data_IF_383613772223
#
_entry.id   IF_383613772223
#
_cell.length_a   1.000
_cell.length_b   1.000
_cell.length_c   1.000
_cell.angle_alpha   90.00
_cell.angle_beta   90.00
_cell.angle_gamma   90.00
#
_symmetry.space_group_name_H-M   'P 1'
#
loop_
_entity.id
_entity.type
_entity.pdbx_description
1 polymer ?
#
# COMPACT_ATOMS: atom_id res chain seq x y z
N UNK A 1 -15.67 -14.73 -36.24
CA UNK A 1 -16.38 -13.52 -35.35
C UNK A 1 -17.18 -12.38 -36.10
N UNK A 2 -16.60 -11.70 -36.80
CA UNK A 2 -17.50 -10.54 -37.15
C UNK A 2 -18.33 -10.57 -38.02
N UNK A 3 -18.76 -11.94 -38.64
CA UNK A 3 -20.29 -12.10 -39.33
C UNK A 3 -21.67 -12.12 -38.48
N UNK A 4 -21.06 -12.84 -37.46
CA UNK A 4 -22.13 -12.54 -36.28
C UNK A 4 -22.71 -11.38 -35.61
N UNK A 5 -21.84 -10.53 -35.38
CA UNK A 5 -21.39 -8.96 -35.14
C UNK A 5 -22.35 -7.80 -35.85
N UNK A 6 -22.55 -8.58 -37.35
CA UNK A 6 -23.14 -7.75 -38.86
C UNK A 6 -24.93 -8.00 -38.44
N UNK A 7 -25.18 -8.97 -37.96
CA UNK A 7 -26.41 -9.32 -37.95
C UNK A 7 -27.11 -9.41 -37.11
N UNK A 8 -26.51 -8.78 -35.82
CA UNK A 8 -27.14 -7.92 -34.78
C UNK A 8 -27.72 -6.84 -34.59
N UNK A 9 -29.28 -6.06 -34.32
CA UNK A 9 -29.77 -5.07 -34.37
C UNK A 9 -28.89 -4.03 -33.06
N UNK A 10 -28.76 -2.90 -33.74
CA UNK A 10 -27.91 -1.99 -33.24
C UNK A 10 -28.39 -1.69 -31.52
N UNK A 11 -29.30 -1.57 -31.56
CA UNK A 11 -29.64 -1.15 -30.01
C UNK A 11 -29.03 -2.30 -28.97
N UNK A 12 -28.98 -3.79 -29.51
CA UNK A 12 -28.83 -5.03 -28.47
C UNK A 12 -26.89 -4.63 -29.07
N UNK A 13 -26.19 -4.20 -29.46
CA UNK A 13 -25.02 -3.76 -29.97
C UNK A 13 -24.39 -2.99 -28.85
N UNK A 14 -24.57 -1.82 -29.03
CA UNK A 14 -24.60 -0.62 -28.17
C UNK A 14 -24.91 -1.05 -26.67
N UNK A 15 -26.36 -1.74 -26.08
CA UNK A 15 -26.55 -1.75 -24.59
C UNK A 15 -25.85 -2.82 -24.08
N UNK A 16 -25.00 -4.00 -24.88
CA UNK A 16 -24.86 -5.27 -24.06
C UNK A 16 -23.86 -5.52 -24.92
N UNK A 17 -23.20 -5.77 -26.21
CA UNK A 17 -22.09 -6.02 -26.75
C UNK A 17 -21.23 -5.19 -26.75
N UNK A 18 -20.92 -4.04 -26.42
CA UNK A 18 -20.17 -2.65 -27.34
C UNK A 18 -18.99 -2.40 -25.50
N UNK A 19 -20.05 -2.63 -24.78
CA UNK A 19 -19.32 -2.08 -23.46
C UNK A 19 -18.84 -3.50 -23.18
N UNK A 20 -18.64 -4.67 -23.63
CA UNK A 20 -17.54 -5.75 -23.21
C UNK A 20 -16.34 -5.97 -24.69
N UNK A 21 -16.76 -5.74 -25.61
CA UNK A 21 -16.24 -5.79 -27.03
C UNK A 21 -16.14 -4.77 -27.84
N UNK A 22 -14.41 -4.42 -28.09
CA UNK A 22 -14.36 -3.51 -28.78
C UNK A 22 -13.55 -3.98 -30.07
N UNK A 23 -14.69 -4.24 -31.32
CA UNK A 23 -13.57 -4.88 -32.57
C UNK A 23 -12.73 -3.87 -33.03
N UNK A 24 -13.13 -2.49 -32.76
CA UNK A 24 -11.82 -1.42 -33.54
C UNK A 24 -10.69 -1.81 -32.75
N UNK A 25 -10.62 -2.30 -31.44
CA UNK A 25 -9.35 -2.19 -30.92
C UNK A 25 -8.60 -3.87 -30.68
N UNK A 26 -10.08 -4.78 -31.18
CA UNK A 26 -9.76 -6.23 -31.24
C UNK A 26 -9.66 -6.57 -29.42
N UNK A 27 -10.34 -5.88 -28.55
CA UNK A 27 -10.54 -5.91 -26.78
C UNK A 27 -11.87 -6.56 -26.61
N UNK A 28 -11.41 -7.48 -25.75
CA UNK A 28 -12.82 -8.40 -25.03
C UNK A 28 -12.55 -7.99 -23.08
N UNK A 29 -13.76 -7.62 -22.52
CA UNK A 29 -13.83 -6.98 -21.40
C UNK A 29 -14.46 -8.53 -20.39
N UNK A 30 -13.93 -8.69 -19.82
CA UNK A 30 -14.25 -9.81 -18.45
C UNK A 30 -14.99 -9.16 -17.22
N UNK A 31 -15.95 -8.92 -17.10
CA UNK A 31 -16.30 -8.22 -15.27
C UNK A 31 -16.38 -9.27 -14.31
N UNK A 32 -15.40 -9.21 -13.49
CA UNK A 32 -15.80 -10.26 -12.74
C UNK A 32 -16.24 -9.08 -10.95
N UNK A 33 -17.09 -9.87 -10.53
CA UNK A 33 -17.92 -8.84 -9.02
C UNK A 33 -17.15 -10.28 -8.25
N UNK A 34 -16.48 -9.26 -7.41
CA UNK A 34 -15.76 -9.69 -5.94
C UNK A 34 -16.66 -9.52 -4.74
N UNK A 35 -16.68 -10.34 -3.39
CA UNK A 35 -17.29 -9.62 -2.76
C UNK A 35 -16.35 -9.20 -1.46
N UNK A 36 -15.98 -7.99 -1.50
CA UNK A 36 -14.93 -7.32 -0.58
C UNK A 36 -14.94 -7.67 0.85
N UNK A 37 -16.20 -8.20 1.27
CA UNK A 37 -16.33 -7.54 2.42
C UNK A 37 -15.89 -8.91 3.54
N UNK A 38 -15.51 -10.03 2.37
CA UNK A 38 -14.80 -11.28 3.46
C UNK A 38 -13.47 -11.49 4.03
N UNK A 39 -13.97 -11.54 5.53
CA UNK A 39 -12.40 -11.46 6.33
C UNK A 39 -11.39 -11.92 5.95
N UNK A 40 -11.14 -12.71 5.23
CA UNK A 40 -9.99 -14.22 4.87
C UNK A 40 -9.33 -13.30 2.86
N UNK A 41 -10.21 -12.20 2.99
CA UNK A 41 -9.96 -11.65 1.31
C UNK A 41 -8.57 -10.87 1.26
N UNK A 42 -7.19 -11.81 0.78
CA UNK A 42 -6.07 -11.84 0.53
C UNK A 42 -5.68 -11.03 -1.17
N UNK A 43 -6.19 -10.05 -0.85
CA UNK A 43 -6.46 -9.17 -2.13
C UNK A 43 -5.04 -9.07 -3.18
N UNK A 44 -3.60 -9.23 -2.64
CA UNK A 44 -2.93 -9.41 -3.47
C UNK A 44 -2.07 -10.59 -4.06
N UNK A 45 -2.69 -11.63 -2.72
CA UNK A 45 -2.80 -13.19 -3.35
C UNK A 45 -3.56 -13.24 -4.25
N UNK A 46 -5.22 -13.05 -4.55
CA UNK A 46 -5.87 -13.00 -5.68
C UNK A 46 -5.35 -12.70 -6.55
N UNK A 47 -4.73 -11.06 -7.11
CA UNK A 47 -4.15 -10.77 -8.21
C UNK A 47 -3.27 -11.60 -8.27
N UNK A 48 -2.11 -11.50 -7.85
CA UNK A 48 -1.69 -12.74 -8.05
C UNK A 48 -1.42 -14.28 -8.37
N UNK A 49 -2.58 -14.91 -8.20
CA UNK A 49 -3.13 -15.99 -8.73
C UNK A 49 -3.76 -15.94 -9.90
N UNK A 50 -4.29 -14.36 -10.12
CA UNK A 50 -4.70 -14.47 -11.38
C UNK A 50 -4.12 -14.32 -12.50
N UNK A 51 -2.96 -13.16 -11.87
CA UNK A 51 -2.02 -13.46 -13.27
C UNK A 51 -1.45 -14.84 -13.03
N UNK A 52 -1.39 -15.65 -12.40
CA UNK A 52 -0.19 -16.74 -12.73
C UNK A 52 -1.21 -17.50 -13.36
N UNK A 53 -2.17 -17.70 -13.17
CA UNK A 53 -3.62 -18.97 -13.93
C UNK A 53 -3.64 -18.34 -15.21
N UNK A 54 -3.68 -17.24 -15.50
CA UNK A 54 -3.95 -16.31 -17.06
C UNK A 54 -2.67 -16.96 -17.70
N UNK A 55 -1.63 -16.63 -17.12
CA UNK A 55 0.02 -17.53 -17.78
C UNK A 55 0.35 -18.65 -17.68
N UNK A 56 -0.35 -19.20 -16.94
CA UNK A 56 0.33 -20.65 -16.78
C UNK A 56 -0.75 -21.40 -17.75
N UNK A 57 -2.41 -21.42 -17.43
CA UNK A 57 -3.11 -21.77 -18.16
C UNK A 57 -3.67 -21.16 -19.23
N UNK A 58 -3.71 -20.41 -19.24
CA UNK A 58 -4.38 -19.02 -20.97
C UNK A 58 -2.73 -19.23 -21.91
N UNK A 59 -1.95 -19.36 -21.11
CA UNK A 59 -0.29 -18.90 -21.99
C UNK A 59 -0.42 -17.30 -22.66
N UNK A 60 -0.93 -16.62 -21.98
CA UNK A 60 -1.42 -15.17 -22.18
C UNK A 60 0.17 -14.33 -21.72
N UNK A 61 0.53 -13.60 -22.19
CA UNK A 61 1.81 -12.95 -22.00
C UNK A 61 0.90 -11.97 -21.21
N UNK A 62 2.00 -10.85 -20.44
CA UNK A 62 1.55 -9.83 -19.67
C UNK A 62 0.66 -8.65 -20.60
N UNK A 63 1.24 -8.83 -21.91
CA UNK A 63 0.69 -7.76 -22.98
C UNK A 63 -0.42 -7.37 -23.98
N UNK A 64 -0.86 -9.29 -23.57
CA UNK A 64 -2.13 -9.68 -23.77
C UNK A 64 -2.97 -9.25 -23.06
N UNK A 65 -3.11 -9.41 -21.97
CA UNK A 65 -4.38 -9.26 -20.95
C UNK A 65 -3.73 -7.42 -19.95
N UNK A 66 -4.92 -6.87 -19.60
CA UNK A 66 -4.73 -5.88 -18.40
C UNK A 66 -5.74 -6.01 -17.56
N UNK A 67 -5.51 -6.54 -16.21
CA UNK A 67 -6.30 -6.50 -14.68
C UNK A 67 -6.64 -5.17 -14.85
N UNK A 68 -7.95 -4.68 -14.85
CA UNK A 68 -8.40 -3.20 -14.37
C UNK A 68 -9.58 -3.33 -13.19
N UNK A 69 -9.88 -2.19 -12.56
CA UNK A 69 -10.64 -2.23 -11.36
C UNK A 69 -10.57 -1.58 -10.53
N UNK A 70 -11.67 -1.29 -9.29
CA UNK A 70 -10.94 -0.46 -8.32
C UNK A 70 -10.73 -1.47 -7.37
N UNK A 71 -10.64 -3.06 -7.18
CA UNK A 71 -10.00 -3.97 -6.75
C UNK A 71 -8.60 -3.66 -6.75
N UNK A 72 -8.55 -3.64 -8.09
CA UNK A 72 -6.64 -3.89 -8.06
C UNK A 72 -6.06 -2.50 -8.10
N UNK A 73 -6.65 -1.43 -8.55
CA UNK A 73 -6.31 0.52 -7.92
C UNK A 73 -6.31 0.61 -6.44
N UNK A 74 -7.38 -0.09 -5.87
CA UNK A 74 -7.02 -0.44 -4.25
C UNK A 74 -5.93 -1.16 -3.93
N UNK A 75 -5.85 -2.43 -4.14
CA UNK A 75 -4.47 -2.83 -3.78
C UNK A 75 -3.08 -2.41 -4.23
N UNK A 76 -2.96 -1.84 -5.41
CA UNK A 76 -1.96 -0.91 -5.39
C UNK A 76 -1.58 0.29 -4.88
N UNK A 77 -2.43 1.17 -4.32
CA UNK A 77 -2.74 2.37 -3.85
C UNK A 77 -2.05 1.53 -2.27
N UNK A 78 -2.75 0.82 -1.82
CA UNK A 78 -2.67 0.23 -0.08
C UNK A 78 -0.66 -0.18 -0.13
N UNK A 79 -0.07 -0.99 -1.25
CA UNK A 79 0.78 -1.59 -1.24
C UNK A 79 1.74 -0.64 -2.11
N UNK A 80 1.54 0.97 -2.55
CA UNK A 80 2.55 1.66 -2.39
C UNK A 80 2.59 2.30 -1.23
N UNK A 81 1.18 2.97 -0.28
CA UNK A 81 1.40 3.51 0.58
C UNK A 81 2.09 2.60 2.07
N UNK A 82 2.11 1.47 1.86
CA UNK A 82 2.86 0.49 2.75
C UNK A 82 4.48 0.31 2.39
N UNK A 83 4.79 0.60 1.30
CA UNK A 83 6.07 0.75 0.81
C UNK A 83 7.08 1.64 1.15
N UNK A 84 5.99 3.05 0.95
CA UNK A 84 6.42 4.65 0.75
C UNK A 84 6.81 5.10 2.95
N UNK A 85 5.66 4.36 3.48
CA UNK A 85 5.63 4.52 4.76
C UNK A 85 7.07 3.61 5.46
N UNK A 86 7.36 2.58 4.99
CA UNK A 86 8.53 1.85 5.75
C UNK A 86 9.40 2.60 4.88
N UNK A 87 9.93 3.44 4.05
CA UNK A 87 10.69 4.09 3.39
C UNK A 87 11.00 5.60 4.38
N UNK A 88 10.23 6.28 4.31
CA UNK A 88 9.67 7.20 5.42
C UNK A 88 10.08 7.24 6.46
N UNK A 89 9.82 6.35 7.37
CA UNK A 89 10.00 6.06 8.63
C UNK A 89 11.50 5.76 9.12
N UNK A 90 11.97 5.05 8.17
CA UNK A 90 13.29 5.07 7.36
C UNK A 90 14.49 6.29 7.60
N UNK A 91 13.77 6.93 6.51
CA UNK A 91 14.49 8.27 6.43
C UNK A 91 14.30 8.79 7.48
N UNK A 92 13.40 9.12 8.21
CA UNK A 92 13.12 10.39 9.28
C UNK A 92 13.98 9.60 10.43
N UNK A 93 13.60 8.32 10.98
CA UNK A 93 14.78 7.72 11.56
C UNK A 93 16.15 8.18 11.46
N UNK A 94 16.69 8.21 10.71
CA UNK A 94 18.30 8.22 10.19
C UNK A 94 18.16 10.21 10.34
N UNK A 95 17.42 10.85 10.35
CA UNK A 95 17.00 11.83 9.96
C UNK A 95 17.50 12.50 11.55
N UNK A 96 16.69 11.58 12.80
CA UNK A 96 16.86 12.30 14.29
C UNK A 96 17.90 11.66 14.41
N UNK A 97 18.72 10.70 14.13
CA UNK A 97 19.33 10.07 14.96
C UNK A 97 20.73 11.19 14.52
N UNK A 98 20.85 11.41 13.25
CA UNK A 98 21.61 12.61 12.65
C UNK A 98 21.85 13.94 13.30
N UNK A 99 20.52 14.30 13.26
CA UNK A 99 19.99 15.72 14.62
C UNK A 99 20.53 15.18 15.99
N UNK A 100 20.50 14.14 16.60
CA UNK A 100 21.05 13.74 18.06
C UNK A 100 22.95 13.81 17.92
N UNK A 101 23.21 13.33 16.72
CA UNK A 101 24.62 13.51 16.95
C UNK A 101 25.40 14.57 16.72
N UNK A 102 24.29 15.79 16.54
CA UNK A 102 25.07 17.18 15.67
C UNK A 102 24.65 18.11 17.13
N UNK A 103 23.67 17.77 18.05
CA UNK A 103 23.55 18.27 19.30
C UNK A 103 23.86 17.97 20.53
N UNK A 104 24.30 16.14 20.30
CA UNK A 104 24.99 16.30 21.73
C UNK A 104 26.40 15.64 21.49
N UNK A 105 27.09 15.82 20.31
CA UNK A 105 28.34 15.40 19.99
C UNK A 105 29.21 14.04 20.24
N UNK A 106 28.05 13.40 20.40
CA UNK A 106 28.71 11.85 21.11
C UNK A 106 27.27 10.59 20.40
N UNK A 107 28.33 9.98 20.51
CA UNK A 107 27.67 9.25 19.35
C UNK A 107 26.61 7.97 20.58
N UNK A 108 27.28 7.71 21.81
CA UNK A 108 26.38 7.01 22.83
C UNK A 108 25.23 7.35 22.89
N UNK A 109 25.40 8.99 23.22
CA UNK A 109 23.85 9.99 23.62
C UNK A 109 23.24 9.74 22.45
N UNK A 110 23.70 10.23 21.54
CA UNK A 110 22.36 10.16 20.41
C UNK A 110 21.90 9.06 20.10
N UNK A 111 22.31 7.54 20.57
CA UNK A 111 21.87 6.28 20.31
C UNK A 111 20.73 6.11 21.49
N UNK A 112 21.30 6.14 22.59
CA UNK A 112 20.28 6.55 23.81
C UNK A 112 19.00 7.46 23.71
N UNK A 113 19.24 8.23 22.71
CA UNK A 113 18.13 9.37 22.42
C UNK A 113 16.82 8.67 21.58
N UNK A 114 17.85 8.08 20.56
CA UNK A 114 17.02 7.48 19.53
C UNK A 114 16.16 5.94 19.77
N UNK A 115 16.72 5.24 20.64
CA UNK A 115 16.28 3.98 21.02
C UNK A 115 14.88 4.29 22.15
N UNK A 116 14.13 5.08 22.52
CA UNK A 116 12.88 4.90 23.09
C UNK A 116 12.01 5.90 21.79
N UNK A 117 12.40 6.24 20.31
CA UNK A 117 11.50 6.13 19.65
C UNK A 117 11.66 5.36 18.95
N UNK A 118 12.10 4.70 18.26
CA UNK A 118 12.60 3.55 17.62
C UNK A 118 11.22 2.76 18.36
N UNK A 119 11.37 2.10 19.48
CA UNK A 119 10.47 1.48 20.50
C UNK A 119 8.75 2.23 20.74
N UNK A 120 8.78 3.53 20.72
CA UNK A 120 7.70 4.41 20.16
C UNK A 120 6.55 3.75 18.97
N UNK A 121 7.66 3.66 17.62
CA UNK A 121 7.22 3.36 16.20
C UNK A 121 7.05 2.03 16.09
N UNK A 122 8.00 1.30 16.79
CA UNK A 122 7.50 -0.79 16.60
C UNK A 122 6.36 -0.38 17.96
N UNK A 123 6.10 0.20 18.98
CA UNK A 123 5.08 -0.50 19.67
C UNK A 123 3.58 0.05 19.33
N UNK A 124 3.55 1.16 18.63
CA UNK A 124 2.14 1.71 18.01
C UNK A 124 1.26 0.88 16.57
N UNK A 125 2.81 0.39 15.73
CA UNK A 125 2.65 -0.01 14.55
C UNK A 125 2.34 -1.57 14.77
N UNK A 126 2.73 -2.11 15.70
CA UNK A 126 3.04 -3.51 16.37
C UNK A 126 1.33 -3.66 16.90
N UNK A 127 1.09 -2.68 17.66
CA UNK A 127 -0.63 -3.19 18.54
C UNK A 127 -1.46 -2.23 17.26
N UNK A 128 -1.27 -1.92 16.08
CA UNK A 128 -2.34 -1.96 14.92
C UNK A 128 -2.56 -3.00 14.09
N UNK A 129 -1.00 -3.62 14.10
CA UNK A 129 -1.06 -4.85 13.65
C UNK A 129 -1.81 -6.26 14.16
N UNK A 130 -1.29 -5.98 15.39
CA UNK A 130 -2.34 -7.13 16.54
C UNK A 130 -3.90 -7.23 16.54
N UNK A 131 -4.04 -5.53 17.00
CA UNK A 131 -5.02 -5.39 16.33
C UNK A 131 -6.32 -5.84 15.05
N UNK A 132 -5.53 -5.99 13.95
CA UNK A 132 -6.24 -6.48 12.63
C UNK A 132 -6.51 -5.20 12.38
N UNK A 133 -5.93 -4.00 12.44
CA UNK A 133 -6.74 -3.07 12.00
C UNK A 133 -5.96 -2.40 10.78
N UNK A 134 -6.53 -2.07 10.03
CA UNK A 134 -6.42 -1.87 8.31
C UNK A 134 -5.26 -0.62 7.89
N UNK A 135 -3.97 -0.71 8.09
CA UNK A 135 -3.00 0.43 7.34
C UNK A 135 -3.78 1.59 6.45
N UNK A 136 -4.68 2.71 7.19
CA UNK A 136 -4.78 3.59 6.03
C UNK A 136 -4.42 4.54 5.89
N UNK A 137 -4.91 5.87 5.67
CA UNK A 137 -4.51 7.19 5.77
C UNK A 137 -4.52 7.59 7.45
N UNK A 138 -5.26 7.29 7.82
CA UNK A 138 -5.60 7.91 9.34
C UNK A 138 -4.75 6.92 10.18
N UNK A 139 -4.40 5.85 10.08
CA UNK A 139 -3.55 4.93 11.21
C UNK A 139 -2.12 5.70 10.74
N UNK A 140 -1.62 5.44 9.34
CA UNK A 140 -0.26 6.52 9.35
C UNK A 140 -0.58 7.29 9.94
N UNK A 141 -1.36 8.51 9.85
CA UNK A 141 -1.10 10.02 10.33
C UNK A 141 -0.94 9.78 11.64
N UNK A 142 -1.35 9.08 12.80
CA UNK A 142 -1.83 8.62 13.76
C UNK A 142 -0.11 8.44 14.17
N UNK A 143 0.68 7.14 13.90
CA UNK A 143 1.83 6.52 13.61
C UNK A 143 2.72 7.63 13.97
N UNK A 144 3.04 8.72 12.49
CA UNK A 144 3.66 9.65 12.50
C UNK A 144 3.71 11.12 13.93
N UNK A 145 2.44 11.15 13.96
CA UNK A 145 2.58 12.15 14.69
C UNK A 145 2.37 11.44 16.52
N UNK A 146 2.46 10.93 16.79
CA UNK A 146 2.88 9.89 18.06
C UNK A 146 4.84 9.87 18.03
N UNK A 147 5.24 9.28 17.05
CA UNK A 147 6.29 9.40 16.56
C UNK A 147 7.16 10.81 16.65
N UNK A 148 6.53 11.34 16.26
CA UNK A 148 7.40 13.08 16.29
C UNK A 148 6.81 13.56 17.90
N UNK A 149 5.88 13.42 18.97
CA UNK A 149 5.77 13.76 19.98
C UNK A 149 6.71 13.11 21.20
N UNK A 150 6.94 11.50 20.33
CA UNK A 150 8.38 11.28 21.26
C UNK A 150 9.99 11.24 21.06
N UNK A 151 10.02 12.43 19.76
CA UNK A 151 11.01 12.61 19.32
C UNK A 151 11.79 13.73 20.09
N UNK A 152 10.15 14.31 20.02
CA UNK A 152 10.38 15.97 20.93
C UNK A 152 10.64 15.45 22.45
N UNK A 153 9.74 14.69 23.09
CA UNK A 153 10.40 14.13 25.10
C UNK A 153 11.28 14.01 24.70
N UNK A 154 11.77 12.97 23.86
CA UNK A 154 13.35 12.16 23.94
C UNK A 154 14.57 13.45 23.93
N UNK A 155 14.23 14.20 23.47
CA UNK A 155 15.03 16.37 23.31
C UNK A 155 14.97 16.53 24.58
N UNK A 156 13.64 16.78 24.96
CA UNK A 156 13.56 17.35 26.39
C UNK A 156 14.08 16.69 27.76
N UNK A 157 13.92 15.46 27.45
CA UNK A 157 14.62 14.55 28.92
C UNK A 157 16.26 14.52 28.97
N UNK A 158 16.68 14.07 27.62
CA UNK A 158 18.43 14.19 27.69
C UNK A 158 19.12 15.40 27.36
N UNK A 159 18.12 17.09 27.25
CA UNK A 159 18.80 18.36 27.42
C UNK A 159 18.69 18.64 29.02
N UNK A 160 17.63 18.00 29.55
CA UNK A 160 17.58 18.21 31.23
C UNK A 160 18.59 17.54 31.77
N UNK A 161 18.93 15.80 31.20
CA UNK A 161 19.82 15.05 32.23
C UNK A 161 21.22 16.04 31.98
N UNK A 162 21.38 16.58 30.65
CA UNK A 162 22.96 17.17 30.59
C UNK A 162 23.11 18.33 31.50
N UNK A 163 22.33 19.22 31.46
CA UNK A 163 21.86 20.74 32.36
C UNK A 163 22.23 20.65 34.20
N UNK A 164 21.79 19.34 34.26
CA UNK A 164 22.01 19.00 35.65
C UNK A 164 23.49 18.35 35.62
#
# INVERSE_FOLDING_TARGET
>A
MGVLYTKIPETIKTEIIDPYLSIKDNEARISLRIIDSQEDLRRNDLINKINFDLKDKFGLEEKDYKLAGVLILFNNLLQSLFKSQILTLGLVMIGIFSMFIILFRNIKLSLIGVVPNFIAAFFILGIIGLLGIPLDIMTITIAAITIGIAVDNSIHYILSLIHI
#
